data_IF_098357206524
#
_entry.id   IF_098357206524
#
_cell.length_a   1.000
_cell.length_b   1.000
_cell.length_c   1.000
_cell.angle_alpha   90.00
_cell.angle_beta   90.00
_cell.angle_gamma   90.00
#
_symmetry.space_group_name_H-M   'P 1'
#
loop_
_entity.id
_entity.type
_entity.pdbx_description
1 polymer ?
#
# COMPACT_ATOMS: atom_id res chain seq x y z
N UNK A 1 -26.07 14.33 3.70
CA UNK A 1 -25.54 12.93 3.78
C UNK A 1 -26.44 12.41 3.21
N UNK A 2 -26.12 11.15 2.23
CA UNK A 2 -26.95 10.41 1.40
C UNK A 2 -28.22 9.20 2.96
N UNK A 3 -29.79 9.09 2.30
CA UNK A 3 -30.24 8.45 3.09
C UNK A 3 -29.66 6.77 3.23
N UNK A 4 -29.71 6.64 4.45
CA UNK A 4 -29.25 5.10 4.56
C UNK A 4 -30.37 4.17 4.48
N UNK A 5 -31.55 4.06 4.60
CA UNK A 5 -32.44 3.22 3.61
C UNK A 5 -31.82 2.32 2.55
N UNK A 6 -31.57 2.63 1.47
CA UNK A 6 -30.97 2.10 0.87
C UNK A 6 -29.58 1.07 1.06
N UNK A 7 -28.96 1.48 2.09
CA UNK A 7 -27.95 0.96 2.67
C UNK A 7 -28.27 -0.43 3.41
N UNK A 8 -29.20 -0.39 4.14
CA UNK A 8 -29.74 -1.49 4.96
C UNK A 8 -30.45 -2.22 3.96
N UNK A 9 -31.22 -1.66 2.85
CA UNK A 9 -31.78 -3.09 2.21
C UNK A 9 -30.94 -3.35 1.34
N UNK A 10 -29.65 -3.09 1.19
CA UNK A 10 -28.45 -4.32 0.33
C UNK A 10 -28.16 -4.99 1.09
N UNK A 11 -27.30 -4.33 2.49
CA UNK A 11 -27.18 -5.34 3.42
C UNK A 11 -28.08 -6.56 3.82
N UNK A 12 -29.62 -6.31 3.73
CA UNK A 12 -30.21 -7.20 3.89
C UNK A 12 -30.97 -8.52 2.49
N UNK A 13 -30.24 -7.61 1.17
CA UNK A 13 -30.02 -8.62 0.06
C UNK A 13 -29.21 -9.30 0.60
N UNK A 14 -27.71 -8.61 0.51
CA UNK A 14 -26.40 -9.53 0.82
C UNK A 14 -26.80 -10.36 1.91
N UNK A 15 -27.47 -10.34 2.79
CA UNK A 15 -27.53 -11.70 4.00
C UNK A 15 -28.73 -12.77 3.41
N UNK A 16 -29.68 -12.43 2.77
CA UNK A 16 -30.68 -12.94 2.23
C UNK A 16 -29.77 -14.22 1.07
N UNK A 17 -29.37 -13.70 0.37
CA UNK A 17 -29.09 -14.30 -1.00
C UNK A 17 -27.28 -14.54 -1.26
N UNK A 18 -26.56 -14.19 -0.10
CA UNK A 18 -25.24 -14.30 -0.04
C UNK A 18 -24.07 -13.61 -1.05
N UNK A 19 -23.07 -12.97 -0.58
CA UNK A 19 -21.91 -12.59 -1.72
C UNK A 19 -22.47 -12.56 -2.99
N UNK A 20 -22.31 -14.08 -3.35
CA UNK A 20 -22.57 -14.13 -5.22
C UNK A 20 -23.31 -13.18 -5.70
N UNK A 21 -24.94 -12.68 -4.99
CA UNK A 21 -25.60 -11.92 -5.56
C UNK A 21 -24.92 -10.94 -6.30
N UNK A 22 -23.73 -10.03 -5.46
CA UNK A 22 -22.81 -9.11 -5.95
C UNK A 22 -22.42 -9.63 -7.94
N UNK A 23 -22.52 -10.58 -8.17
CA UNK A 23 -21.47 -11.24 -9.33
C UNK A 23 -22.77 -11.13 -10.56
N UNK A 24 -24.15 -10.59 -9.99
CA UNK A 24 -25.06 -10.79 -10.58
C UNK A 24 -26.57 -9.37 -10.46
N UNK A 25 -25.72 -8.29 -10.90
CA UNK A 25 -26.16 -7.01 -10.64
C UNK A 25 -27.36 -6.72 -11.82
N UNK A 26 -27.88 -7.57 -12.69
CA UNK A 26 -28.86 -7.54 -13.61
C UNK A 26 -30.38 -7.94 -12.70
N UNK A 27 -29.71 -8.82 -11.51
CA UNK A 27 -30.72 -9.28 -10.72
C UNK A 27 -30.74 -8.26 -9.49
N UNK A 28 -29.51 -7.98 -8.95
CA UNK A 28 -29.58 -6.67 -7.57
C UNK A 28 -30.23 -5.63 -8.02
N UNK A 29 -29.65 -4.82 -9.32
CA UNK A 29 -30.56 -3.36 -9.59
C UNK A 29 -32.05 -3.64 -9.82
N UNK A 30 -32.73 -4.48 -10.35
CA UNK A 30 -34.18 -4.24 -10.21
C UNK A 30 -34.73 -4.56 -8.87
N UNK A 31 -34.26 -5.14 -7.83
CA UNK A 31 -34.45 -5.52 -6.68
C UNK A 31 -34.45 -4.70 -5.46
N UNK A 32 -33.12 -4.04 -5.70
CA UNK A 32 -32.96 -3.03 -4.53
C UNK A 32 -33.81 -1.57 -5.41
N UNK A 33 -34.13 -0.94 -6.68
CA UNK A 33 -35.16 0.04 -6.96
C UNK A 33 -36.67 -0.83 -6.56
N UNK A 34 -36.72 -1.75 -6.43
CA UNK A 34 -38.37 -1.71 -5.97
C UNK A 34 -38.36 -1.61 -4.38
N UNK A 35 -37.19 -2.27 -3.71
CA UNK A 35 -37.17 -1.92 -2.62
C UNK A 35 -37.16 -0.47 -1.86
N UNK A 36 -36.07 0.09 -2.78
CA UNK A 36 -36.28 1.93 -1.72
C UNK A 36 -36.90 2.52 -3.53
N UNK A 37 -38.02 2.78 -3.57
CA UNK A 37 -38.37 3.68 -5.01
C UNK A 37 -38.54 5.37 -4.68
N UNK A 38 -38.36 5.40 -3.59
CA UNK A 38 -38.51 6.79 -2.91
C UNK A 38 -36.91 7.13 -3.14
N UNK A 39 -35.76 6.46 -2.78
CA UNK A 39 -34.50 6.97 -2.88
C UNK A 39 -33.82 6.81 -4.23
N UNK A 40 -34.35 7.01 -5.22
CA UNK A 40 -33.87 6.74 -6.38
C UNK A 40 -31.84 7.23 -6.80
N UNK A 41 -31.88 8.39 -5.99
CA UNK A 41 -30.53 9.03 -6.00
C UNK A 41 -29.56 8.10 -5.34
N UNK A 42 -29.70 7.76 -4.52
CA UNK A 42 -28.73 6.43 -3.80
C UNK A 42 -28.63 5.36 -4.03
N UNK A 43 -29.58 4.48 -4.59
CA UNK A 43 -29.62 3.10 -5.30
C UNK A 43 -29.37 3.44 -6.67
N UNK A 44 -28.63 4.87 -7.47
CA UNK A 44 -28.04 5.35 -8.38
C UNK A 44 -26.20 5.07 -8.31
N UNK A 45 -25.84 6.20 -6.69
CA UNK A 45 -24.74 5.81 -5.92
C UNK A 45 -24.33 4.54 -6.04
N UNK A 46 -25.17 3.54 -5.36
CA UNK A 46 -24.44 2.42 -5.56
C UNK A 46 -24.05 1.57 -6.69
N UNK A 47 -25.01 1.74 -7.75
CA UNK A 47 -24.79 1.29 -8.87
C UNK A 47 -23.67 1.61 -9.55
N UNK A 48 -23.20 3.34 -9.65
CA UNK A 48 -22.36 4.07 -10.03
C UNK A 48 -21.13 2.93 -9.80
N UNK A 49 -21.03 3.46 -7.75
CA UNK A 49 -19.84 2.25 -7.35
C UNK A 49 -19.58 0.84 -7.81
N UNK A 50 -21.06 -0.09 -8.17
CA UNK A 50 -21.20 -1.05 -8.81
C UNK A 50 -19.93 -1.46 -10.14
N UNK A 51 -20.34 0.11 -10.69
CA UNK A 51 -19.82 -0.32 -12.23
C UNK A 51 -18.05 0.24 -12.10
N UNK A 52 -17.67 0.48 -11.15
CA UNK A 52 -16.69 1.03 -10.62
C UNK A 52 -15.87 0.03 -10.11
N UNK A 53 -16.03 -1.55 -10.09
CA UNK A 53 -15.78 -2.35 -9.30
C UNK A 53 -15.44 -2.38 -7.96
N UNK A 54 -16.36 -1.16 -7.32
CA UNK A 54 -15.59 -1.22 -5.71
C UNK A 54 -16.32 -2.33 -4.65
N UNK A 55 -17.10 -2.96 -5.13
CA UNK A 55 -17.54 -4.71 -4.50
C UNK A 55 -16.08 -5.69 -4.67
N UNK A 56 -15.82 -6.03 -6.19
CA UNK A 56 -15.10 -6.96 -6.23
C UNK A 56 -13.44 -6.12 -5.89
N UNK A 57 -12.92 -5.45 -5.72
CA UNK A 57 -11.77 -4.34 -5.21
C UNK A 57 -11.96 -4.79 -3.55
N UNK A 58 -13.27 -4.55 -2.60
CA UNK A 58 -13.33 -4.95 -1.36
C UNK A 58 -13.17 -6.14 -1.04
N UNK A 59 -13.64 -7.22 -2.18
CA UNK A 59 -13.42 -8.30 -1.71
C UNK A 59 -11.98 -9.08 -2.20
N UNK A 60 -11.56 -8.69 -2.80
CA UNK A 60 -10.17 -9.01 -3.51
C UNK A 60 -8.81 -9.44 -2.36
N UNK A 61 -9.02 -9.05 -1.46
CA UNK A 61 -8.90 -9.44 0.04
C UNK A 61 -9.14 -10.46 0.79
N UNK A 62 -8.64 -12.26 0.43
CA UNK A 62 -10.06 -13.07 0.93
C UNK A 62 -9.73 -13.31 2.15
N UNK A 63 -8.66 -12.70 3.32
CA UNK A 63 -8.37 -13.03 4.27
C UNK A 63 -8.22 -12.13 5.54
N UNK A 64 -8.66 -10.68 4.83
CA UNK A 64 -8.38 -9.58 6.09
C UNK A 64 -9.08 -8.33 5.91
N UNK A 65 -10.08 -7.74 6.16
CA UNK A 65 -10.67 -6.49 6.20
C UNK A 65 -9.74 -5.52 5.43
N UNK A 66 -10.36 -5.02 4.78
CA UNK A 66 -9.46 -3.61 3.65
C UNK A 66 -8.83 -3.00 4.70
N UNK A 67 -7.73 -2.51 4.12
CA UNK A 67 -7.08 -1.29 5.11
C UNK A 67 -7.96 -0.08 4.55
N UNK A 68 -8.01 1.02 5.57
CA UNK A 68 -8.55 2.42 5.19
C UNK A 68 -8.27 2.63 3.77
N UNK A 69 -7.11 2.86 3.68
CA UNK A 69 -6.60 3.41 2.13
C UNK A 69 -7.33 2.61 1.01
N UNK A 70 -7.53 1.20 1.03
CA UNK A 70 -8.66 1.22 0.00
C UNK A 70 -9.76 1.46 0.04
N UNK A 71 -10.44 1.88 0.48
CA UNK A 71 -12.12 3.23 0.98
C UNK A 71 -11.47 4.32 0.72
N UNK A 72 -10.41 4.58 0.88
CA UNK A 72 -9.87 6.35 0.12
C UNK A 72 -10.00 6.37 -1.21
N UNK A 73 -8.94 5.12 -1.65
CA UNK A 73 -8.82 4.82 -3.14
C UNK A 73 -10.19 5.31 -3.43
N UNK A 74 -11.14 4.01 -3.49
CA UNK A 74 -12.36 3.48 -4.05
C UNK A 74 -13.12 4.71 -4.16
N UNK A 75 -13.28 5.74 -3.16
CA UNK A 75 -13.94 6.55 -2.60
C UNK A 75 -13.69 8.32 -3.90
N UNK A 76 -11.90 8.02 -3.92
CA UNK A 76 -11.72 9.07 -4.96
C UNK A 76 -11.76 9.05 -6.13
N UNK A 77 -11.55 7.07 -6.73
CA UNK A 77 -12.43 7.33 -7.88
C UNK A 77 -13.48 7.22 -8.53
N UNK A 78 -14.45 6.84 -7.63
CA UNK A 78 -15.81 6.77 -7.15
C UNK A 78 -16.50 8.53 -8.00
N UNK A 79 -15.74 9.32 -6.93
CA UNK A 79 -15.69 10.69 -6.88
C UNK A 79 -15.92 11.53 -8.76
N UNK A 80 -14.10 10.63 -8.80
CA UNK A 80 -13.48 11.50 -10.38
C UNK A 80 -14.53 11.00 -11.38
N UNK A 81 -15.15 9.72 -11.24
CA UNK A 81 -15.61 9.24 -12.31
C UNK A 81 -17.05 9.38 -12.64
N UNK A 82 -18.17 9.62 -11.83
CA UNK A 82 -19.46 9.86 -11.15
C UNK A 82 -19.31 11.07 -10.90
N UNK A 83 -18.24 12.08 -10.99
CA UNK A 83 -18.53 13.63 -10.94
C UNK A 83 -19.54 14.11 -9.58
N UNK A 84 -19.38 13.14 -8.30
CA UNK A 84 -20.29 13.56 -7.31
C UNK A 84 -19.29 14.19 -6.00
N UNK A 85 -20.00 14.35 -5.03
CA UNK A 85 -19.36 14.85 -3.61
C UNK A 85 -18.62 13.93 -3.18
N UNK A 86 -17.46 14.50 -2.43
CA UNK A 86 -17.19 13.69 -1.62
C UNK A 86 -17.42 12.58 -0.68
N UNK A 87 -18.26 13.49 0.06
CA UNK A 87 -19.33 12.58 1.00
C UNK A 87 -20.23 11.79 0.02
N UNK A 88 -20.80 11.91 -1.13
CA UNK A 88 -21.60 11.07 -1.85
C UNK A 88 -20.59 9.54 -1.96
N UNK A 89 -19.49 9.59 -2.46
CA UNK A 89 -18.67 9.09 -2.92
C UNK A 89 -18.01 7.74 -1.87
N UNK A 90 -17.99 8.56 -0.28
CA UNK A 90 -17.69 7.90 0.86
C UNK A 90 -18.59 7.02 1.24
N UNK A 91 -19.98 7.67 0.88
CA UNK A 91 -21.46 6.77 1.46
C UNK A 91 -21.16 5.62 0.32
N UNK A 92 -21.10 5.82 -0.48
CA UNK A 92 -21.50 4.80 -1.52
C UNK A 92 -20.44 3.45 -1.30
N UNK A 93 -19.13 3.60 -1.14
CA UNK A 93 -17.90 3.07 -0.76
C UNK A 93 -18.34 1.95 0.57
N UNK A 94 -18.59 2.85 1.43
CA UNK A 94 -18.99 2.56 2.52
C UNK A 94 -20.26 1.34 2.88
N UNK A 95 -20.98 1.82 1.81
CA UNK A 95 -22.25 0.99 2.09
C UNK A 95 -22.23 -0.19 1.49
N UNK A 96 -21.46 -0.45 0.44
CA UNK A 96 -20.94 -1.52 0.07
C UNK A 96 -20.14 -2.66 0.96
N UNK A 97 -18.82 -1.86 1.41
CA UNK A 97 -17.95 -2.69 2.91
C UNK A 97 -18.79 -3.31 4.01
N UNK A 98 -19.84 -2.07 4.31
CA UNK A 98 -20.95 -2.25 5.47
C UNK A 98 -21.99 -3.54 4.99
N UNK A 99 -22.39 -3.40 3.52
CA UNK A 99 -23.42 -4.44 2.94
C UNK A 99 -22.49 -5.94 2.62
N UNK A 100 -21.43 -6.00 2.80
CA UNK A 100 -20.29 -7.09 2.27
C UNK A 100 -20.19 -7.33 4.01
N UNK A 101 -19.82 -7.11 5.24
CA UNK A 101 -19.72 -7.52 6.46
C UNK A 101 -18.02 -6.71 6.76
N UNK A 102 -17.45 -6.05 6.12
CA UNK A 102 -15.95 -5.66 6.41
C UNK A 102 -15.95 -4.64 7.31
N UNK A 103 -16.97 -3.64 7.31
CA UNK A 103 -16.88 -2.79 8.47
C UNK A 103 -18.03 -3.03 8.90
N UNK A 104 -18.31 -2.19 10.24
CA UNK A 104 -19.54 -1.51 10.87
C UNK A 104 -19.74 0.14 10.57
N UNK A 105 -21.16 0.26 10.81
CA UNK A 105 -21.81 1.82 10.78
C UNK A 105 -20.84 2.40 11.92
N UNK A 106 -20.43 1.85 12.99
CA UNK A 106 -19.80 2.33 14.10
C UNK A 106 -18.14 2.50 13.46
N UNK A 107 -17.53 2.04 12.90
CA UNK A 107 -16.03 2.04 11.95
C UNK A 107 -15.59 3.70 11.56
N UNK A 108 -15.45 4.56 12.14
CA UNK A 108 -14.61 5.73 12.38
C UNK A 108 -13.22 5.24 10.48
N UNK A 109 -13.53 5.62 9.67
CA UNK A 109 -12.45 5.67 8.31
C UNK A 109 -11.93 6.66 8.47
N UNK A 110 -10.24 7.01 8.27
CA UNK A 110 -10.66 8.78 8.59
C UNK A 110 -9.69 8.94 7.02
N UNK A 111 -10.55 9.77 6.51
CA UNK A 111 -10.27 10.27 5.16
C UNK A 111 -9.44 11.90 5.21
N UNK A 112 -9.38 11.92 6.37
CA UNK A 112 -8.16 13.25 6.02
C UNK A 112 -6.71 12.97 5.52
N UNK A 113 -6.54 11.65 5.42
CA UNK A 113 -4.91 11.20 4.40
C UNK A 113 -5.98 11.30 2.48
N UNK A 114 -5.14 11.90 2.00
CA UNK A 114 -5.66 12.35 0.60
C UNK A 114 -5.11 10.56 -0.05
N UNK A 115 -5.96 10.37 -1.30
CA UNK A 115 -6.38 9.26 -1.92
C UNK A 115 -4.49 9.26 -2.55
N UNK A 116 -3.85 8.69 -2.56
CA UNK A 116 -3.06 8.62 -3.77
C UNK A 116 -3.22 8.11 -5.05
N UNK A 117 -3.78 8.48 -5.98
CA UNK A 117 -4.56 8.16 -7.41
C UNK A 117 -2.95 7.75 -8.01
N UNK A 118 -2.85 6.78 -8.58
CA UNK A 118 -1.89 5.87 -8.92
C UNK A 118 -2.22 6.58 -10.50
N UNK A 119 -1.04 7.43 -11.54
CA UNK A 119 -1.25 8.08 -12.49
C UNK A 119 -0.62 6.57 -13.43
N UNK A 120 -1.39 6.40 -14.12
CA UNK A 120 -1.14 5.14 -15.50
C UNK A 120 -0.33 6.24 -16.17
N UNK A 121 1.34 6.60 -16.62
CA UNK A 121 1.68 7.06 -17.44
C UNK A 121 1.85 6.26 -18.66
N UNK A 122 1.31 6.67 -19.61
CA UNK A 122 1.43 6.53 -20.96
C UNK A 122 1.85 8.05 -21.62
N UNK A 123 2.51 7.92 -22.19
CA UNK A 123 3.16 9.16 -22.15
C UNK A 123 2.66 10.58 -23.29
N UNK A 124 2.33 11.76 -22.63
CA UNK A 124 2.96 12.83 -23.87
C UNK A 124 2.60 13.96 -22.96
N UNK A 125 3.00 15.10 -22.44
CA UNK A 125 3.34 16.25 -22.11
C UNK A 125 3.21 16.71 -20.99
N UNK A 126 4.11 16.72 -19.72
CA UNK A 126 3.99 17.04 -18.77
C UNK A 126 3.01 18.43 -18.36
N UNK A 127 2.49 18.38 -17.74
CA UNK A 127 1.37 19.59 -16.88
C UNK A 127 2.21 20.43 -15.90
N UNK A 128 1.76 21.63 -15.04
CA UNK A 128 1.65 21.75 -14.10
C UNK A 128 1.61 21.20 -12.59
N UNK A 129 1.56 19.55 -12.22
CA UNK A 129 1.51 18.88 -11.45
C UNK A 129 2.83 18.45 -10.98
N UNK A 130 4.00 18.36 -12.20
CA UNK A 130 4.99 17.86 -11.50
C UNK A 130 5.77 18.78 -11.27
N UNK A 131 6.46 19.98 -11.28
CA UNK A 131 5.96 21.36 -10.38
C UNK A 131 5.68 21.46 -9.83
N UNK A 132 4.46 21.36 -9.33
CA UNK A 132 3.38 21.45 -7.96
C UNK A 132 3.97 19.84 -6.92
N UNK A 133 4.43 19.18 -7.55
CA UNK A 133 5.32 18.57 -6.77
C UNK A 133 6.34 18.99 -6.42
N UNK A 134 7.32 19.36 -6.39
CA UNK A 134 8.49 19.57 -5.90
C UNK A 134 8.48 20.74 -5.17
N UNK A 135 7.23 21.91 -5.63
CA UNK A 135 7.67 22.79 -4.46
C UNK A 135 6.38 22.15 -3.15
N UNK A 136 5.90 21.12 -2.98
CA UNK A 136 5.47 20.86 -1.55
C UNK A 136 6.10 20.01 -0.85
N UNK A 137 7.38 19.07 -1.62
CA UNK A 137 8.64 18.87 -1.03
C UNK A 137 9.42 19.54 0.10
N UNK A 138 9.12 18.57 1.19
CA UNK A 138 9.82 19.25 2.43
C UNK A 138 11.66 19.51 2.30
N UNK A 139 12.47 20.42 2.79
CA UNK A 139 13.98 20.75 2.69
C UNK A 139 14.73 19.61 2.56
N UNK A 140 14.65 18.60 3.28
CA UNK A 140 15.32 17.38 3.20
C UNK A 140 14.91 16.32 1.92
N UNK A 141 14.16 16.48 1.22
CA UNK A 141 13.80 15.89 0.32
C UNK A 141 13.59 16.33 -1.00
N UNK A 142 13.98 17.75 -0.65
CA UNK A 142 14.52 18.89 -2.03
C UNK A 142 16.27 18.44 -2.31
N UNK A 143 16.77 18.26 -1.05
CA UNK A 143 18.27 18.09 -1.06
C UNK A 143 18.15 16.46 -1.37
N UNK A 144 17.86 15.91 -0.54
CA UNK A 144 17.92 14.68 -1.22
C UNK A 144 18.26 13.93 -3.07
N UNK A 145 16.64 14.59 -3.23
CA UNK A 145 16.55 14.62 -4.56
C UNK A 145 18.08 15.26 -4.87
N UNK A 146 18.65 16.49 -5.08
CA UNK A 146 19.05 17.10 -5.71
C UNK A 146 20.47 16.61 -5.64
N UNK A 147 20.87 16.16 -4.44
CA UNK A 147 22.23 14.91 -4.56
C UNK A 147 22.04 14.29 -5.60
N UNK A 148 21.11 13.48 -5.08
CA UNK A 148 20.80 12.36 -6.43
C UNK A 148 21.05 12.13 -7.75
N UNK A 149 20.21 13.39 -8.18
CA UNK A 149 20.78 13.79 -9.40
C UNK A 149 22.16 15.07 -9.93
N UNK A 150 23.20 14.93 -8.79
CA UNK A 150 24.00 15.59 -8.92
C UNK A 150 23.97 17.37 -9.43
N UNK A 151 22.40 17.98 -8.97
CA UNK A 151 22.54 19.34 -8.98
C UNK A 151 22.50 20.14 -8.52
N UNK A 152 23.36 21.31 -8.65
CA UNK A 152 23.57 22.26 -7.49
C UNK A 152 22.72 23.90 -8.33
N UNK A 153 22.18 23.69 -8.87
CA UNK A 153 21.48 24.68 -9.58
C UNK A 153 19.95 25.01 -9.22
N UNK A 154 19.56 25.83 -9.87
CA UNK A 154 18.07 25.78 -10.58
C UNK A 154 17.11 24.78 -11.22
N UNK A 155 16.14 24.35 -10.71
CA UNK A 155 14.92 23.18 -10.71
C UNK A 155 14.54 23.45 -12.63
N UNK A 156 14.70 22.76 -13.13
CA UNK A 156 13.93 22.93 -14.50
C UNK A 156 13.55 21.58 -14.80
N UNK A 157 12.84 21.29 -15.86
CA UNK A 157 11.70 20.56 -16.44
C UNK A 157 12.56 19.15 -16.59
N UNK A 158 13.81 19.41 -17.38
CA UNK A 158 14.55 17.54 -17.18
C UNK A 158 15.53 17.46 -16.21
N UNK A 159 15.67 18.37 -15.27
CA UNK A 159 15.74 17.92 -13.86
C UNK A 159 14.96 17.27 -13.42
N UNK A 160 13.58 17.71 -13.09
CA UNK A 160 12.35 16.72 -12.48
C UNK A 160 11.99 15.55 -12.80
N UNK A 161 12.06 15.28 -14.26
CA UNK A 161 12.22 14.27 -15.30
C UNK A 161 13.17 13.11 -15.26
N UNK A 162 14.63 13.40 -14.46
CA UNK A 162 15.43 13.24 -14.30
C UNK A 162 15.27 12.40 -13.03
N UNK A 163 15.04 12.64 -11.60
CA UNK A 163 14.52 12.69 -10.41
C UNK A 163 13.33 11.84 -10.60
N UNK A 164 12.23 12.14 -11.33
CA UNK A 164 11.18 11.02 -11.55
C UNK A 164 11.09 9.95 -12.23
N UNK A 165 12.43 9.72 -12.48
CA UNK A 165 13.08 8.87 -13.31
C UNK A 165 13.78 7.82 -13.08
N UNK A 166 14.49 8.29 -11.31
CA UNK A 166 15.75 7.33 -10.38
C UNK A 166 15.12 6.28 -10.53
N UNK A 167 16.31 5.16 -10.93
CA UNK A 167 16.20 4.25 -10.61
C UNK A 167 16.98 3.62 -8.85
N UNK A 168 17.81 4.59 -8.38
CA UNK A 168 18.42 4.19 -7.20
C UNK A 168 18.47 5.47 -6.69
N UNK A 169 18.59 5.72 -5.23
CA UNK A 169 17.67 7.17 -4.17
C UNK A 169 18.81 6.75 -2.95
N UNK A 170 19.19 7.53 -2.50
CA UNK A 170 19.92 7.36 -1.57
C UNK A 170 19.87 8.37 -0.50
N UNK A 171 19.28 8.39 0.61
CA UNK A 171 18.97 9.57 0.46
C UNK A 171 19.10 9.61 2.74
N UNK A 172 20.22 8.16 2.93
CA UNK A 172 20.10 8.21 4.19
C UNK A 172 20.87 9.16 4.67
N UNK A 173 20.79 9.08 6.38
CA UNK A 173 21.26 10.36 7.25
C UNK A 173 21.03 11.64 7.03
N UNK A 174 19.76 11.63 6.03
CA UNK A 174 18.88 12.97 6.67
C UNK A 174 18.30 13.03 7.08
N UNK A 175 17.44 14.14 7.35
CA UNK A 175 16.67 14.31 8.45
C UNK A 175 14.94 13.91 7.58
N UNK A 176 14.89 13.44 7.36
CA UNK A 176 13.59 13.00 6.38
C UNK A 176 13.02 11.79 7.44
N UNK A 177 11.55 12.30 7.62
CA UNK A 177 10.77 11.68 8.73
C UNK A 177 9.27 10.86 7.89
N UNK A 178 9.33 10.95 6.37
CA UNK A 178 8.23 10.31 5.75
C UNK A 178 8.75 9.89 4.15
N UNK A 179 8.14 9.15 3.56
CA UNK A 179 8.96 8.37 2.68
C UNK A 179 7.61 8.95 1.31
N UNK A 180 6.47 9.64 1.95
CA UNK A 180 5.38 10.04 0.54
C UNK A 180 6.12 10.41 -0.87
N UNK A 181 6.95 11.17 -0.77
CA UNK A 181 7.30 11.73 -2.33
C UNK A 181 8.09 10.24 -3.03
N UNK A 182 8.22 9.41 -2.71
CA UNK A 182 8.74 8.18 -2.98
C UNK A 182 7.71 7.71 -4.21
N UNK A 183 6.27 7.78 -3.95
CA UNK A 183 4.87 7.41 -5.03
C UNK A 183 5.26 7.73 -6.09
N UNK A 184 5.42 8.91 -6.26
CA UNK A 184 5.99 8.91 -7.80
C UNK A 184 6.90 8.62 -8.52
N UNK A 185 8.35 7.83 -8.11
CA UNK A 185 9.28 6.99 -8.41
C UNK A 185 8.99 6.51 -8.76
N UNK A 186 8.38 5.92 -9.69
CA UNK A 186 7.57 4.56 -10.26
C UNK A 186 8.69 3.53 -10.35
N UNK A 187 9.71 4.44 -11.62
CA UNK A 187 11.10 3.63 -11.81
C UNK A 187 11.80 3.12 -10.83
N UNK A 188 11.65 3.27 -9.52
CA UNK A 188 12.70 2.92 -8.30
C UNK A 188 12.96 1.89 -8.22
N UNK A 189 14.29 1.35 -8.17
CA UNK A 189 14.34 -0.19 -8.19
C UNK A 189 15.46 -0.24 -6.73
N UNK A 190 16.20 0.72 -6.07
CA UNK A 190 16.81 0.80 -4.94
C UNK A 190 16.89 1.52 -4.06
N UNK A 191 16.63 1.84 -2.90
CA UNK A 191 16.07 2.71 -1.94
C UNK A 191 17.52 2.02 -0.65
N UNK A 192 17.72 3.23 -0.42
CA UNK A 192 18.62 3.44 0.66
C UNK A 192 18.46 4.94 1.63
N UNK A 193 17.85 4.57 2.53
CA UNK A 193 17.18 5.49 3.98
C UNK A 193 17.57 5.16 5.56
N UNK A 194 18.56 4.75 5.08
CA UNK A 194 19.09 4.13 6.57
C UNK A 194 19.27 5.65 7.81
N UNK A 195 19.65 5.30 8.91
CA UNK A 195 19.55 6.33 9.78
C UNK A 195 18.78 7.56 9.46
N UNK A 196 17.74 7.52 9.14
CA UNK A 196 16.75 8.95 9.05
C UNK A 196 15.71 8.44 9.80
N UNK A 197 14.71 9.47 9.88
CA UNK A 197 13.81 9.23 11.10
C UNK A 197 12.29 8.91 11.14
N UNK A 198 12.55 8.62 9.51
CA UNK A 198 11.28 7.61 9.48
C UNK A 198 10.95 6.19 10.22
N UNK A 199 9.63 6.04 10.46
CA UNK A 199 8.80 5.39 11.44
C UNK A 199 7.90 4.50 10.52
N UNK A 200 7.56 4.49 8.92
CA UNK A 200 6.96 3.88 8.31
C UNK A 200 7.35 3.16 7.64
N UNK A 201 7.05 2.44 6.11
CA UNK A 201 6.89 2.34 5.09
C UNK A 201 5.71 2.46 4.15
N UNK A 202 4.42 3.14 4.46
CA UNK A 202 3.73 2.48 4.06
C UNK A 202 4.14 3.27 2.96
N UNK A 203 4.19 4.08 1.60
CA UNK A 203 4.72 4.67 1.01
C UNK A 203 5.35 3.73 -0.52
N UNK A 204 5.98 3.09 0.48
CA UNK A 204 6.66 1.86 -0.62
C UNK A 204 5.56 0.67 -1.25
N UNK A 205 4.39 0.91 -0.52
CA UNK A 205 3.41 -0.43 -1.11
C UNK A 205 3.56 0.03 -2.41
N UNK A 206 3.48 1.47 -3.35
CA UNK A 206 2.83 1.98 -4.45
C UNK A 206 4.48 1.68 -5.44
N UNK A 207 5.64 1.37 -4.72
CA UNK A 207 6.58 1.41 -5.78
C UNK A 207 6.83 0.22 -6.06
N UNK A 208 6.63 -0.40 -7.11
CA UNK A 208 6.49 -1.63 -7.00
C UNK A 208 7.66 -2.27 -7.94
N UNK A 209 8.45 -1.44 -8.23
CA UNK A 209 9.79 -1.56 -9.19
C UNK A 209 10.99 -1.86 -7.67
N UNK A 210 10.55 -1.68 -6.52
CA UNK A 210 11.86 -2.17 -5.73
C UNK A 210 11.93 -3.51 -5.66
N UNK A 211 13.43 -3.21 -6.13
CA UNK A 211 14.91 -4.26 -5.69
C UNK A 211 15.57 -4.57 -4.71
N UNK A 212 15.49 -3.44 -4.29
CA UNK A 212 16.37 -3.18 -2.75
C UNK A 212 16.64 -2.47 -1.68
N UNK A 213 15.86 -2.56 -0.66
CA UNK A 213 15.73 -1.62 0.36
C UNK A 213 16.97 -1.28 1.23
N UNK A 214 17.34 -0.83 2.01
CA UNK A 214 18.08 -0.54 3.14
C UNK A 214 17.38 0.69 4.08
N UNK A 215 16.61 0.28 5.36
CA UNK A 215 15.99 1.05 6.11
C UNK A 215 16.49 1.10 7.85
N UNK A 216 18.05 0.64 8.29
CA UNK A 216 18.32 0.02 8.98
C UNK A 216 18.99 1.51 9.73
N UNK A 217 18.87 1.02 11.29
CA UNK A 217 18.91 2.53 12.60
C UNK A 217 18.07 3.67 11.65
N UNK A 218 16.20 3.09 11.79
CA UNK A 218 14.97 3.81 11.68
C UNK A 218 14.13 3.38 12.84
N UNK A 219 13.44 4.26 13.04
CA UNK A 219 12.40 3.63 13.80
C UNK A 219 10.92 2.74 13.19
N UNK A 220 11.24 1.77 12.51
CA UNK A 220 10.09 1.02 11.54
C UNK A 220 9.84 -0.04 12.52
N UNK A 221 8.64 -0.43 12.89
CA UNK A 221 8.36 -1.28 13.73
C UNK A 221 7.60 -2.69 12.79
N UNK A 222 7.16 -2.21 11.53
CA UNK A 222 6.26 -3.22 10.95
C UNK A 222 6.91 -2.95 9.29
N UNK A 223 7.23 -4.45 8.49
CA UNK A 223 7.21 -4.56 7.31
C UNK A 223 6.13 -4.66 6.45
N UNK A 224 4.64 -4.58 6.75
CA UNK A 224 3.70 -4.83 6.18
C UNK A 224 3.60 -4.11 5.05
N UNK A 225 3.63 -3.04 4.87
CA UNK A 225 3.77 -2.08 3.38
C UNK A 225 4.80 -3.23 2.17
N UNK A 226 6.07 -3.95 2.73
CA UNK A 226 6.45 -4.73 2.26
C UNK A 226 5.85 -5.65 0.96
N UNK A 227 4.83 -6.54 1.55
CA UNK A 227 4.33 -7.99 1.00
C UNK A 227 4.22 -7.98 -0.45
N UNK A 228 3.65 -6.18 -0.64
CA UNK A 228 3.35 -6.84 -2.63
C UNK A 228 4.49 -6.26 -3.43
N UNK A 229 6.09 -6.54 -2.59
CA UNK A 229 7.17 -5.81 -3.43
C UNK A 229 7.70 -7.53 -4.12
N UNK A 230 6.99 -7.86 -5.15
CA UNK A 230 7.54 -9.36 -5.29
C UNK A 230 8.75 -8.95 -6.36
N UNK A 231 9.26 -7.93 -6.73
CA UNK A 231 10.66 -7.85 -7.24
C UNK A 231 11.29 -7.28 -5.97
N UNK A 232 11.29 -7.28 -4.57
CA UNK A 232 12.32 -7.83 -3.82
C UNK A 232 13.60 -8.71 -3.65
N UNK A 233 14.45 -8.49 -3.72
CA UNK A 233 15.58 -9.57 -3.53
C UNK A 233 16.37 -9.01 -2.45
N UNK A 234 16.29 -7.69 -1.89
CA UNK A 234 17.48 -7.45 -0.65
C UNK A 234 16.70 -6.46 -0.06
N UNK A 235 16.37 -7.02 1.10
CA UNK A 235 16.13 -6.11 2.52
C UNK A 235 17.12 -6.21 3.94
N UNK A 236 17.45 -4.47 4.19
CA UNK A 236 18.10 -4.60 5.16
C UNK A 236 17.38 -3.84 5.71
N UNK A 237 17.21 -4.19 7.15
CA UNK A 237 16.37 -3.78 8.37
C UNK A 237 16.62 -3.46 9.72
N UNK A 238 18.38 -4.05 9.85
CA UNK A 238 18.75 -4.13 11.67
C UNK A 238 19.05 -2.88 11.90
N UNK A 239 18.97 -2.77 13.39
CA UNK A 239 18.77 -2.07 14.64
C UNK A 239 17.51 -1.58 14.67
N UNK A 240 16.40 -2.12 14.19
CA UNK A 240 15.39 -1.29 14.18
C UNK A 240 14.04 -2.04 15.25
N UNK A 241 13.43 -1.63 15.67
CA UNK A 241 12.22 -2.56 16.86
C UNK A 241 11.23 -3.00 16.26
N UNK A 242 11.62 -4.28 15.10
CA UNK A 242 10.94 -4.89 14.05
C UNK A 242 10.86 -6.10 14.90
N UNK A 243 9.51 -6.93 15.52
CA UNK A 243 8.83 -7.92 15.51
C UNK A 243 8.69 -9.49 15.13
N UNK A 244 8.14 -8.95 14.00
CA UNK A 244 7.78 -10.35 12.89
C UNK A 244 8.13 -10.15 11.34
N UNK A 245 8.15 -11.16 10.91
CA UNK A 245 8.33 -11.14 9.59
C UNK A 245 7.28 -11.45 8.40
N UNK A 246 6.36 -12.24 9.08
CA UNK A 246 5.01 -12.53 8.07
C UNK A 246 4.82 -11.23 6.80
N UNK A 247 5.13 -10.58 6.54
CA UNK A 247 5.24 -9.65 5.45
C UNK A 247 5.86 -10.18 4.23
N UNK A 248 6.87 -11.01 4.73
CA UNK A 248 8.29 -11.32 3.53
C UNK A 248 7.48 -12.93 3.26
N UNK A 249 6.70 -13.32 3.41
CA UNK A 249 6.40 -14.77 3.43
C UNK A 249 6.17 -15.19 2.07
N UNK A 250 5.38 -13.78 1.23
CA UNK A 250 4.90 -13.79 0.20
C UNK A 250 6.75 -13.73 -1.18
N UNK A 251 7.46 -13.11 -0.52
CA UNK A 251 8.86 -12.29 -1.32
C UNK A 251 9.66 -13.53 -2.05
N UNK A 252 9.20 -14.12 -2.87
CA UNK A 252 9.62 -15.43 -3.68
C UNK A 252 10.53 -15.26 -4.30
N UNK A 253 10.90 -14.08 -4.92
CA UNK A 253 12.34 -13.60 -5.19
C UNK A 253 13.44 -12.54 -3.93
N UNK A 254 13.01 -13.24 -2.91
CA UNK A 254 14.21 -12.24 -1.87
C UNK A 254 15.49 -13.23 -1.50
N UNK A 255 16.38 -12.64 -1.64
CA UNK A 255 17.65 -13.42 -1.43
C UNK A 255 18.50 -13.01 -0.23
N UNK A 256 18.39 -11.96 -0.07
CA UNK A 256 18.89 -11.16 1.10
C UNK A 256 18.36 -10.34 2.66
N UNK A 257 18.32 -11.01 3.36
CA UNK A 257 17.76 -10.52 4.36
C UNK A 257 18.52 -10.04 5.59
N UNK A 258 18.48 -9.06 6.16
CA UNK A 258 19.64 -8.69 6.92
C UNK A 258 18.95 -7.84 8.10
N UNK A 259 18.64 -8.70 9.33
CA UNK A 259 17.20 -7.86 10.64
C UNK A 259 17.88 -8.34 11.83
N UNK A 260 19.65 -8.27 12.29
CA UNK A 260 20.28 -8.30 12.76
C UNK A 260 19.95 -6.97 14.27
N UNK A 261 19.95 -7.41 15.06
CA UNK A 261 19.75 -6.15 16.49
C UNK A 261 18.62 -5.87 16.34
N UNK A 262 17.07 -6.56 15.72
CA UNK A 262 15.61 -6.74 16.27
C UNK A 262 14.96 -7.30 17.18
N UNK A 263 13.87 -7.05 17.06
CA UNK A 263 13.42 -8.45 18.32
C UNK A 263 12.50 -9.49 17.39
N UNK A 264 12.69 -9.53 16.00
CA UNK A 264 12.30 -10.71 15.71
C UNK A 264 12.84 -12.25 16.59
N UNK A 265 11.56 -13.03 16.42
CA UNK A 265 11.71 -14.26 17.53
C UNK A 265 11.15 -15.44 16.34
N UNK A 266 11.53 -15.11 15.17
CA UNK A 266 10.88 -16.38 13.82
C UNK A 266 11.01 -16.54 13.35
N UNK A 267 12.20 -17.43 12.13
CA UNK A 267 12.26 -17.48 10.61
C UNK A 267 11.48 -17.65 10.04
N UNK A 268 10.04 -18.64 10.54
CA UNK A 268 8.86 -19.36 10.02
C UNK A 268 8.72 -18.82 8.98
N UNK A 269 8.33 -17.09 8.84
CA UNK A 269 7.91 -16.96 7.53
C UNK A 269 8.57 -16.80 6.26
N UNK A 270 10.04 -17.17 6.40
CA UNK A 270 10.90 -17.51 5.66
C UNK A 270 10.74 -18.66 4.63
N UNK A 271 10.05 -19.59 5.14
CA UNK A 271 9.96 -21.04 5.21
C UNK A 271 10.21 -21.31 3.26
N UNK A 272 9.12 -20.22 2.95
CA UNK A 272 8.26 -20.99 1.20
C UNK A 272 9.59 -19.84 0.55
N UNK A 273 10.41 -19.17 0.92
CA UNK A 273 11.52 -18.63 0.01
C UNK A 273 12.22 -18.82 -0.47
N UNK A 274 12.35 -19.62 -1.51
CA UNK A 274 13.15 -20.83 -2.64
C UNK A 274 14.88 -20.00 -3.04
N UNK A 275 14.27 -19.17 -3.15
CA UNK A 275 15.58 -18.27 -3.60
C UNK A 275 16.43 -16.97 -2.45
N UNK A 276 15.78 -17.46 -1.12
CA UNK A 276 16.83 -17.35 -0.13
C UNK A 276 18.17 -17.69 -0.20
N UNK A 277 19.70 -16.56 -0.15
CA UNK A 277 20.58 -17.44 0.11
C UNK A 277 21.36 -16.70 1.38
N UNK A 278 20.74 -15.45 2.03
CA UNK A 278 21.58 -15.14 3.17
C UNK A 278 20.93 -14.60 4.13
N UNK A 279 20.80 -14.85 4.98
CA UNK A 279 20.05 -14.38 6.26
C UNK A 279 21.01 -14.06 7.43
N UNK A 280 20.88 -12.66 7.91
CA UNK A 280 22.22 -12.23 8.96
C UNK A 280 20.58 -11.92 10.12
N UNK A 281 20.92 -13.02 10.84
CA UNK A 281 20.25 -12.43 12.20
C UNK A 281 20.48 -12.60 13.72
N UNK A 282 21.50 -11.87 13.75
CA UNK A 282 22.48 -11.64 14.78
C UNK A 282 22.02 -11.06 15.86
N UNK A 283 21.79 -11.36 17.44
CA UNK A 283 21.42 -10.90 18.35
C UNK A 283 19.57 -10.04 18.15
N UNK A 284 18.96 -11.20 17.46
CA UNK A 284 17.52 -11.69 17.62
C UNK A 284 16.96 -12.77 19.01
N UNK A 285 16.14 -12.76 18.77
CA UNK A 285 15.12 -13.46 19.73
C UNK A 285 15.01 -14.65 19.08
N UNK A 286 15.48 -15.05 17.61
CA UNK A 286 15.24 -16.17 16.79
C UNK A 286 15.86 -17.28 17.95
N UNK A 287 15.07 -18.57 17.70
CA UNK A 287 15.59 -20.09 18.43
C UNK A 287 16.07 -20.98 17.66
N UNK A 288 16.99 -21.40 18.09
CA UNK A 288 17.87 -22.41 17.88
C UNK A 288 17.12 -23.22 16.43
N UNK A 289 15.48 -23.90 17.08
CA UNK A 289 14.97 -24.28 16.58
C UNK A 289 14.38 -23.70 15.58
N UNK A 290 14.20 -22.64 15.17
CA UNK A 290 13.90 -21.78 14.29
C UNK A 290 14.93 -21.87 12.53
N UNK A 291 15.84 -21.63 12.89
CA UNK A 291 17.39 -22.00 12.10
C UNK A 291 17.29 -23.01 11.89
N UNK A 292 17.04 -24.44 12.21
CA UNK A 292 17.38 -25.52 11.54
C UNK A 292 16.28 -25.94 11.18
N UNK A 293 14.80 -25.30 11.37
CA UNK A 293 13.56 -25.48 10.23
C UNK A 293 13.80 -24.73 9.05
N UNK A 294 13.87 -23.23 9.18
CA UNK A 294 14.91 -22.86 7.97
C UNK A 294 16.01 -23.16 6.93
N UNK A 295 16.96 -24.01 8.11
CA UNK A 295 17.76 -24.74 7.11
C UNK A 295 17.64 -25.82 6.33
N UNK A 296 16.62 -26.68 7.02
CA UNK A 296 16.03 -27.60 6.23
C UNK A 296 14.92 -27.40 5.17
N UNK A 297 14.11 -26.22 5.52
CA UNK A 297 13.44 -25.72 4.11
C UNK A 297 14.38 -25.47 3.33
N UNK A 298 14.99 -24.48 3.15
CA UNK A 298 16.22 -23.81 2.11
C UNK A 298 17.56 -23.97 2.80
N UNK A 299 18.28 -25.35 2.32
CA UNK A 299 19.72 -26.07 2.63
C UNK A 299 20.49 -24.83 2.26
N UNK A 300 20.64 -24.34 0.74
CA UNK A 300 21.39 -23.71 0.54
C UNK A 300 21.23 -21.51 0.96
N UNK A 301 20.69 -21.32 1.66
CA UNK A 301 20.54 -20.18 2.61
C UNK A 301 21.57 -20.50 3.52
N UNK A 302 22.30 -19.54 3.68
CA UNK A 302 23.55 -19.14 4.47
C UNK A 302 22.90 -18.33 5.99
N UNK A 303 22.53 -19.00 7.31
CA UNK A 303 21.90 -18.24 8.27
C UNK A 303 23.25 -17.67 8.73
N UNK A 304 23.50 -16.48 9.00
CA UNK A 304 24.47 -15.98 10.06
C UNK A 304 23.50 -15.47 11.71
N UNK A 305 23.95 -15.91 12.42
CA UNK A 305 24.12 -15.94 14.00
C UNK A 305 25.15 -14.84 14.41
#
# INVERSE_FOLDING_TARGET
MPDDVPRQQLQTLLHEYGREICAQPRRLEPLLRNLCPEQRREVNLLFGAYKERVPEELLAEEETPPDNDVFIRLAAQVRSHLRISEQEARWAVESWAIALGLITDETEIDYTQPAMLQPSLSHTRIGEPEKTWWTKLDKPWQQAFKRAVGVRSDMNEKVLLKILNLDELHCGGEPITHLTPLIELTSLQSLDCHKTQIKSLAPLRYVKQLQVVDCHHTAIRSLAPLRHLANLRKLVCYDTPIETLDALSGLLNLETLACHNTAVSSLLPLRCLSQLRVVVCRNTRVSKLDIEELQHACPECVIIR
#
